data_IF_094526333528
#
_entry.id   IF_094526333528
#
_cell.length_a   1.000
_cell.length_b   1.000
_cell.length_c   1.000
_cell.angle_alpha   90.00
_cell.angle_beta   90.00
_cell.angle_gamma   90.00
#
_symmetry.space_group_name_H-M   'P 1'
#
loop_
_entity.id
_entity.type
_entity.pdbx_description
1 polymer ?
#
# COMPACT_ATOMS: atom_id res chain seq x y z
N UNK A 1 -63.99 -32.02 -22.05
CA UNK A 1 -63.27 -31.53 -23.62
C UNK A 1 -63.13 -30.30 -23.57
N UNK A 2 -63.26 -29.40 -23.04
CA UNK A 2 -62.59 -28.08 -22.98
C UNK A 2 -61.44 -27.58 -22.22
N UNK A 3 -61.77 -28.78 -21.03
CA UNK A 3 -59.97 -28.98 -20.13
C UNK A 3 -59.08 -29.13 -20.94
N UNK A 4 -59.02 -30.36 -21.58
CA UNK A 4 -57.95 -31.05 -22.56
C UNK A 4 -57.31 -29.94 -23.89
N UNK A 5 -58.69 -29.34 -24.33
CA UNK A 5 -58.50 -28.39 -25.65
C UNK A 5 -57.68 -27.04 -25.33
N UNK A 6 -58.37 -26.05 -23.53
CA UNK A 6 -57.80 -25.40 -23.35
C UNK A 6 -55.88 -25.74 -22.44
N UNK A 7 -55.32 -26.97 -22.51
CA UNK A 7 -54.55 -27.18 -21.93
C UNK A 7 -53.39 -27.24 -22.91
N UNK A 8 -54.06 -28.09 -24.23
CA UNK A 8 -52.97 -28.21 -25.58
C UNK A 8 -52.84 -26.90 -26.35
N UNK A 9 -53.64 -26.24 -26.03
CA UNK A 9 -53.59 -24.49 -26.45
C UNK A 9 -52.38 -24.31 -25.98
N UNK A 10 -52.74 -23.97 -24.19
CA UNK A 10 -51.66 -23.41 -23.27
C UNK A 10 -50.53 -24.13 -23.73
N UNK A 11 -50.15 -25.18 -23.78
CA UNK A 11 -48.93 -25.97 -23.78
C UNK A 11 -48.07 -25.72 -25.49
N UNK A 12 -49.33 -25.62 -25.98
CA UNK A 12 -48.51 -24.98 -27.45
C UNK A 12 -48.11 -23.89 -27.70
N UNK A 13 -49.17 -22.54 -26.88
CA UNK A 13 -48.71 -21.40 -26.99
C UNK A 13 -46.97 -21.00 -26.32
N UNK A 14 -47.15 -21.71 -25.47
CA UNK A 14 -45.66 -21.55 -24.68
C UNK A 14 -44.67 -22.14 -24.80
N UNK A 15 -44.78 -23.41 -25.95
CA UNK A 15 -43.63 -23.84 -27.23
C UNK A 15 -43.48 -23.14 -27.92
N UNK A 16 -44.44 -22.36 -28.56
CA UNK A 16 -44.31 -21.83 -29.79
C UNK A 16 -43.23 -20.15 -29.82
N UNK A 17 -44.04 -19.44 -28.03
CA UNK A 17 -42.93 -18.53 -28.02
C UNK A 17 -41.57 -19.00 -27.68
N UNK A 18 -41.34 -20.28 -27.01
CA UNK A 18 -40.01 -20.44 -26.87
C UNK A 18 -39.31 -20.99 -28.34
N UNK A 19 -39.78 -21.44 -28.97
CA UNK A 19 -39.21 -21.82 -30.70
C UNK A 19 -38.60 -20.49 -31.06
N UNK A 20 -39.55 -19.45 -30.91
CA UNK A 20 -39.46 -18.16 -31.45
C UNK A 20 -38.17 -17.76 -30.90
N UNK A 21 -38.20 -17.47 -29.67
CA UNK A 21 -37.29 -17.00 -28.48
C UNK A 21 -35.62 -17.86 -28.50
N UNK A 22 -35.65 -18.78 -29.53
CA UNK A 22 -34.77 -19.90 -29.24
C UNK A 22 -33.37 -19.28 -30.08
N UNK A 23 -33.83 -18.50 -31.49
CA UNK A 23 -32.65 -17.87 -31.76
C UNK A 23 -32.38 -16.51 -31.21
N UNK A 24 -32.89 -15.61 -30.38
CA UNK A 24 -32.70 -14.66 -29.64
C UNK A 24 -31.45 -15.19 -28.11
N UNK A 25 -32.07 -15.99 -27.85
CA UNK A 25 -31.14 -16.98 -26.69
C UNK A 25 -29.89 -17.07 -27.72
N UNK A 26 -30.08 -18.18 -28.81
CA UNK A 26 -28.66 -18.20 -29.44
C UNK A 26 -28.03 -17.60 -29.72
N UNK A 27 -28.26 -16.43 -30.74
CA UNK A 27 -27.57 -14.55 -30.89
C UNK A 27 -26.95 -14.30 -29.42
N UNK A 28 -27.74 -14.00 -28.47
CA UNK A 28 -27.25 -13.35 -27.30
C UNK A 28 -25.95 -14.22 -26.55
N UNK A 29 -25.81 -15.88 -26.39
CA UNK A 29 -25.42 -16.91 -25.85
C UNK A 29 -23.44 -16.58 -26.71
N UNK A 30 -23.91 -16.37 -28.34
CA UNK A 30 -22.58 -16.63 -29.19
C UNK A 30 -21.76 -15.08 -28.34
N UNK A 31 -22.26 -14.44 -28.40
CA UNK A 31 -21.64 -12.74 -27.98
C UNK A 31 -20.97 -12.93 -26.58
N UNK A 32 -22.32 -13.17 -25.65
CA UNK A 32 -21.63 -13.47 -24.43
C UNK A 32 -20.11 -14.30 -24.15
N UNK A 33 -19.67 -15.34 -24.76
CA UNK A 33 -18.76 -16.06 -25.03
C UNK A 33 -17.41 -15.36 -25.63
N UNK A 34 -17.73 -14.27 -26.56
CA UNK A 34 -16.66 -13.63 -26.74
C UNK A 34 -16.48 -12.39 -26.22
N UNK A 35 -17.62 -12.12 -25.62
CA UNK A 35 -17.13 -10.98 -24.41
C UNK A 35 -16.50 -11.51 -23.42
N UNK A 36 -16.94 -12.45 -22.83
CA UNK A 36 -16.38 -13.10 -21.74
C UNK A 36 -14.78 -13.82 -21.50
N UNK A 37 -14.64 -13.73 -22.81
CA UNK A 37 -12.70 -14.21 -22.91
C UNK A 37 -12.20 -12.51 -23.00
N UNK A 38 -12.89 -11.31 -23.72
CA UNK A 38 -12.02 -10.25 -23.41
C UNK A 38 -11.93 -9.69 -22.40
N UNK A 39 -13.14 -9.92 -21.32
CA UNK A 39 -13.31 -9.28 -19.64
C UNK A 39 -12.30 -10.12 -18.94
N UNK A 40 -12.76 -11.41 -19.46
CA UNK A 40 -11.01 -12.57 -18.44
C UNK A 40 -9.16 -12.16 -18.49
N UNK A 41 -9.14 -11.71 -19.50
CA UNK A 41 -7.71 -11.31 -20.21
C UNK A 41 -8.02 -10.36 -19.41
N UNK A 42 -8.51 -9.05 -20.28
CA UNK A 42 -8.28 -7.27 -19.43
C UNK A 42 -8.82 -7.77 -17.45
N UNK A 43 -9.48 -8.48 -17.15
CA UNK A 43 -9.81 -8.72 -15.56
C UNK A 43 -7.76 -9.13 -15.12
N UNK A 44 -7.68 -10.14 -15.89
CA UNK A 44 -5.92 -11.13 -16.00
C UNK A 44 -4.91 -10.00 -15.67
N UNK A 45 -4.91 -9.31 -16.82
CA UNK A 45 -3.98 -7.94 -16.86
C UNK A 45 -3.79 -7.24 -15.72
N UNK A 46 -4.90 -6.83 -15.76
CA UNK A 46 -4.77 -5.45 -14.35
C UNK A 46 -4.74 -6.26 -13.07
N UNK A 47 -4.77 -7.55 -13.16
CA UNK A 47 -4.38 -7.61 -11.24
C UNK A 47 -2.84 -7.86 -11.53
N UNK A 48 -2.28 -8.43 -12.94
CA UNK A 48 -0.83 -8.35 -12.98
C UNK A 48 -0.12 -7.33 -13.10
N UNK A 49 -0.87 -6.31 -13.64
CA UNK A 49 0.08 -4.80 -13.08
C UNK A 49 0.24 -4.54 -11.60
N UNK A 50 -1.20 -4.64 -11.28
CA UNK A 50 -1.34 -3.93 -9.77
C UNK A 50 -0.39 -5.27 -8.82
N UNK A 51 -0.10 -6.29 -9.16
CA UNK A 51 0.49 -7.23 -7.98
C UNK A 51 2.05 -6.71 -8.48
N UNK A 52 2.76 -6.61 -9.67
CA UNK A 52 4.02 -5.83 -10.35
C UNK A 52 3.96 -4.96 -9.55
N UNK A 53 2.74 -4.04 -9.31
CA UNK A 53 3.50 -1.89 -8.82
C UNK A 53 2.91 -2.57 -7.31
N UNK A 54 2.39 -3.32 -6.78
CA UNK A 54 2.54 -4.11 -5.04
C UNK A 54 3.77 -3.95 -4.70
N UNK A 55 4.59 -5.79 -5.48
CA UNK A 55 5.44 -6.09 -5.49
C UNK A 55 6.87 -5.11 -5.00
N UNK A 56 7.01 -3.85 -6.29
CA UNK A 56 7.43 -2.90 -6.29
C UNK A 56 7.72 -1.94 -5.04
N UNK A 57 6.57 -1.52 -4.65
CA UNK A 57 6.50 -1.02 -3.38
C UNK A 57 7.16 -1.14 -2.39
N UNK A 58 6.74 -2.88 -2.34
CA UNK A 58 7.53 -3.65 -0.92
C UNK A 58 8.83 -3.45 -1.16
N UNK A 59 9.49 -4.28 -2.10
CA UNK A 59 10.78 -4.42 -2.50
C UNK A 59 11.28 -2.30 -2.23
N UNK A 60 11.06 -1.84 -2.74
CA UNK A 60 11.51 -0.33 -2.81
C UNK A 60 11.44 0.13 -1.24
N UNK A 61 10.62 0.24 -0.33
CA UNK A 61 10.29 0.18 1.11
C UNK A 61 10.68 -0.65 1.70
N UNK A 62 11.24 -2.12 1.32
CA UNK A 62 12.34 -2.66 2.21
C UNK A 62 13.44 -2.61 2.87
N UNK A 63 14.04 -1.74 1.65
CA UNK A 63 15.36 -0.87 2.23
C UNK A 63 15.58 0.34 3.34
N UNK A 64 14.42 0.87 3.51
CA UNK A 64 14.35 1.23 4.69
C UNK A 64 14.47 0.80 5.83
N UNK A 65 13.94 -0.02 6.12
CA UNK A 65 13.66 -1.07 7.46
C UNK A 65 14.85 -1.40 7.83
N UNK A 66 15.89 -1.00 7.69
CA UNK A 66 17.82 -1.39 8.03
C UNK A 66 18.14 -0.23 8.38
N UNK A 67 18.02 0.49 9.81
CA UNK A 67 17.94 1.56 10.20
C UNK A 67 18.88 0.96 11.33
N UNK A 68 20.55 0.79 11.27
CA UNK A 68 21.24 -0.17 12.21
C UNK A 68 21.46 0.46 13.18
N UNK A 69 20.66 -0.44 14.87
CA UNK A 69 20.99 0.57 15.59
C UNK A 69 22.58 0.15 16.55
N UNK A 70 22.84 1.33 17.60
CA UNK A 70 23.85 1.49 18.03
C UNK A 70 23.68 1.52 19.44
N UNK A 71 24.96 1.41 20.47
CA UNK A 71 24.47 0.58 21.59
C UNK A 71 25.06 2.17 22.16
N UNK A 72 24.19 2.52 23.27
CA UNK A 72 24.21 3.74 24.07
C UNK A 72 26.08 4.14 24.25
N UNK A 73 26.42 2.80 25.28
CA UNK A 73 27.73 2.73 25.49
C UNK A 73 28.82 3.10 24.51
N UNK A 74 28.45 2.08 23.72
CA UNK A 74 29.33 2.49 22.22
C UNK A 74 29.65 3.74 21.70
N UNK A 75 28.11 4.47 21.77
CA UNK A 75 28.16 6.27 21.12
C UNK A 75 28.71 7.36 22.55
N UNK A 76 28.67 6.43 23.47
CA UNK A 76 29.21 7.71 24.18
C UNK A 76 30.82 7.49 24.36
N UNK A 77 31.52 6.62 23.79
CA UNK A 77 32.41 5.70 24.29
C UNK A 77 33.39 7.24 22.92
N UNK A 78 32.66 6.78 21.46
CA UNK A 78 32.87 7.67 20.38
C UNK A 78 33.18 8.75 20.53
N UNK A 79 32.22 9.65 21.59
CA UNK A 79 31.98 10.85 21.46
C UNK A 79 32.58 11.33 22.72
N UNK A 80 33.26 10.82 23.48
CA UNK A 80 34.40 10.83 24.64
C UNK A 80 35.77 10.60 24.13
N UNK A 81 36.10 9.65 22.78
CA UNK A 81 37.20 9.68 21.80
C UNK A 81 37.38 11.11 21.14
N UNK A 82 36.57 11.81 20.73
CA UNK A 82 36.85 13.01 20.28
C UNK A 82 35.86 13.30 18.97
N UNK A 83 35.04 12.35 18.21
CA UNK A 83 33.92 12.11 17.77
C UNK A 83 33.42 13.27 17.25
N UNK A 84 33.44 14.35 17.83
CA UNK A 84 32.29 15.46 18.23
C UNK A 84 31.96 16.47 17.07
N UNK A 85 32.81 16.31 15.97
CA UNK A 85 32.82 17.24 14.92
C UNK A 85 31.60 16.45 13.77
N UNK A 86 31.86 15.51 14.08
CA UNK A 86 31.23 14.23 12.88
C UNK A 86 29.97 13.56 13.52
N UNK A 87 29.90 13.27 14.79
CA UNK A 87 28.34 12.91 15.29
C UNK A 87 27.54 14.37 15.70
N UNK A 88 26.36 13.68 14.96
CA UNK A 88 25.12 14.50 15.53
C UNK A 88 24.09 13.98 15.94
N UNK A 89 23.92 14.28 17.50
CA UNK A 89 22.42 13.32 18.05
C UNK A 89 21.32 14.26 17.66
N UNK A 90 20.37 13.62 17.39
CA UNK A 90 19.01 14.29 16.95
C UNK A 90 17.83 13.39 17.77
N UNK A 91 17.43 14.59 18.73
CA UNK A 91 16.14 14.08 19.02
C UNK A 91 14.60 14.16 18.27
N UNK A 92 14.26 13.15 18.49
CA UNK A 92 12.70 13.26 17.31
C UNK A 92 11.82 13.16 18.39
N UNK A 93 12.05 13.44 19.83
CA UNK A 93 10.91 13.11 20.89
C UNK A 93 9.49 13.94 20.42
N UNK A 94 8.36 13.67 20.15
CA UNK A 94 7.28 14.53 20.26
C UNK A 94 7.05 15.58 21.21
N UNK A 95 6.25 16.89 20.87
CA UNK A 95 6.14 18.22 21.67
C UNK A 95 5.44 17.93 23.23
N UNK A 96 4.94 16.81 23.24
CA UNK A 96 4.18 15.99 24.20
C UNK A 96 4.73 15.27 25.31
N UNK A 97 5.83 14.97 25.11
CA UNK A 97 6.30 14.30 26.59
C UNK A 97 8.04 15.15 27.04
N UNK A 98 7.28 16.58 26.86
CA UNK A 98 8.30 17.43 27.74
C UNK A 98 8.12 17.36 29.19
N UNK A 99 8.49 16.45 30.09
CA UNK A 99 8.27 16.43 31.41
C UNK A 99 9.36 18.04 32.02
N UNK A 100 8.64 18.63 33.01
CA UNK A 100 9.25 19.98 33.23
C UNK A 100 10.19 19.30 34.34
N UNK A 101 11.75 19.24 33.10
CA UNK A 101 12.79 18.52 34.02
C UNK A 101 13.69 17.31 33.27
N UNK A 102 13.20 17.47 31.58
CA UNK A 102 13.98 16.73 30.92
C UNK A 102 15.30 17.00 31.06
N UNK A 103 16.39 15.57 30.94
CA UNK A 103 17.44 16.30 30.93
C UNK A 103 17.61 15.52 29.33
N UNK A 104 19.08 16.09 28.78
CA UNK A 104 19.11 16.45 27.31
C UNK A 104 20.28 15.77 27.11
N UNK A 105 20.80 14.96 26.15
CA UNK A 105 21.88 14.44 25.73
C UNK A 105 22.53 16.00 25.32
N UNK A 106 23.98 16.28 25.89
CA UNK A 106 24.69 17.41 25.58
C UNK A 106 25.30 17.61 23.58
N UNK A 107 24.81 18.55 23.16
CA UNK A 107 25.28 18.64 21.96
C UNK A 107 23.90 18.21 20.99
N UNK A 108 22.70 17.54 21.56
CA UNK A 108 21.77 17.59 20.23
C UNK A 108 21.43 18.39 19.52
N UNK A 109 21.20 18.18 18.57
CA UNK A 109 20.12 18.90 17.70
C UNK A 109 18.18 18.32 18.04
N UNK A 110 17.62 19.65 17.99
CA UNK A 110 16.08 19.24 17.99
C UNK A 110 15.71 19.05 16.47
N UNK A 111 14.84 18.22 16.21
CA UNK A 111 13.96 18.47 14.77
C UNK A 111 12.77 17.87 14.79
N UNK A 112 11.76 18.97 14.16
CA UNK A 112 10.58 18.62 14.70
C UNK A 112 9.83 17.69 13.65
N UNK A 113 9.41 16.76 14.51
CA UNK A 113 8.27 15.75 12.99
C UNK A 113 8.00 16.78 11.91
N UNK A 114 7.17 17.53 12.34
CA UNK A 114 6.23 18.23 11.71
C UNK A 114 7.06 19.41 10.31
N UNK A 115 8.56 19.21 10.51
CA UNK A 115 8.83 20.46 9.85
C UNK A 115 10.31 19.76 8.90
N UNK A 116 10.01 18.05 9.18
CA UNK A 116 11.67 17.71 8.92
C UNK A 116 11.32 17.63 7.49
N UNK A 117 11.13 17.73 6.47
CA UNK A 117 11.45 17.94 5.21
C UNK A 117 11.99 19.27 4.63
N UNK A 118 12.02 20.61 5.85
CA UNK A 118 12.56 21.67 5.31
C UNK A 118 13.99 22.03 6.45
N UNK A 119 13.91 21.17 7.43
CA UNK A 119 15.40 21.18 8.75
C UNK A 119 15.76 20.12 8.21
N UNK A 120 15.77 19.01 7.39
CA UNK A 120 16.29 18.10 6.35
C UNK A 120 17.87 18.66 5.62
N UNK A 121 17.04 19.32 5.17
CA UNK A 121 17.97 20.30 3.70
C UNK A 121 18.94 20.81 4.27
N UNK A 122 19.07 21.09 5.92
CA UNK A 122 19.58 22.76 5.69
C UNK A 122 20.87 21.47 7.22
N UNK A 123 20.85 20.28 7.26
CA UNK A 123 21.77 19.33 7.63
C UNK A 123 23.08 18.93 7.04
N UNK A 124 24.01 18.76 7.78
CA UNK A 124 25.35 18.68 6.36
C UNK A 124 25.56 16.74 6.27
N UNK A 125 25.61 16.70 5.47
CA UNK A 125 25.35 15.40 4.44
C UNK A 125 26.58 14.20 4.93
N UNK A 126 27.27 15.41 5.23
CA UNK A 126 28.76 14.27 5.73
C UNK A 126 28.79 13.86 7.39
N UNK A 127 27.97 14.37 8.20
CA UNK A 127 27.47 14.10 9.38
C UNK A 127 26.90 12.85 9.68
N UNK A 128 27.15 12.34 10.48
CA UNK A 128 26.88 10.90 11.14
C UNK A 128 26.00 10.96 12.05
N UNK A 129 24.57 11.12 11.85
CA UNK A 129 23.32 11.15 12.64
C UNK A 129 23.35 9.94 13.56
N UNK A 130 22.37 10.14 14.37
CA UNK A 130 22.45 9.35 15.44
C UNK A 130 20.78 9.62 16.41
N UNK A 131 20.04 9.03 15.99
CA UNK A 131 18.42 9.70 15.86
C UNK A 131 18.01 8.96 17.26
N UNK A 132 17.71 9.37 18.30
CA UNK A 132 16.90 9.16 19.77
C UNK A 132 15.30 9.38 19.82
N UNK A 133 14.50 8.10 20.37
CA UNK A 133 13.50 8.68 20.77
C UNK A 133 13.13 8.26 22.07
N UNK A 134 12.12 8.35 22.69
CA UNK A 134 11.91 7.56 24.21
C UNK A 134 11.41 6.40 24.30
#
# INVERSE_FOLDING_TARGET
>A
MLDSAGALLYTTSYILVGYVSRDFLAATLRNFYAAGRVMEVLVAIAIIVYAAYWLRQIIKYRAYNVVPRIQVAELAARLAAGGTDKIKIVDVRSHGYYDVGAERIHGSIRIEPSNLDEEIKNLPKDAEFYLYCT
#
